data_IF_224938064180
#
_entry.id   IF_224938064180
#
_cell.length_a   1.000
_cell.length_b   1.000
_cell.length_c   1.000
_cell.angle_alpha   90.00
_cell.angle_beta   90.00
_cell.angle_gamma   90.00
#
_symmetry.space_group_name_H-M   'P 1'
#
loop_
_entity.id
_entity.type
_entity.pdbx_description
1 polymer ?
#
# COMPACT_ATOMS: atom_id res chain seq x y z
N UNK A 1 -17.25 6.75 -13.48
CA UNK A 1 -16.13 5.33 -13.75
C UNK A 1 -15.10 5.74 -12.51
N UNK A 2 -15.32 4.68 -11.91
CA UNK A 2 -14.96 4.26 -10.37
C UNK A 2 -13.10 4.67 -10.71
N UNK A 3 -12.19 5.34 -9.94
CA UNK A 3 -10.70 5.31 -10.42
C UNK A 3 -10.35 4.25 -9.84
N UNK A 4 -10.08 3.03 -10.71
CA UNK A 4 -9.60 1.53 -10.82
C UNK A 4 -8.78 1.73 -9.52
N UNK A 5 -9.04 0.74 -8.67
CA UNK A 5 -8.48 0.26 -7.66
C UNK A 5 -6.88 -0.26 -7.96
N UNK A 6 -5.78 0.40 -7.74
CA UNK A 6 -4.35 0.34 -8.50
C UNK A 6 -4.52 -1.67 -8.89
N UNK A 7 -4.34 -1.56 -10.36
CA UNK A 7 -4.13 -2.44 -10.94
C UNK A 7 -2.52 -3.59 -10.94
N UNK A 8 -2.38 -4.68 -10.05
CA UNK A 8 -1.16 -5.17 -9.68
C UNK A 8 -0.65 -6.38 -10.81
N UNK A 9 -0.20 -5.70 -11.88
CA UNK A 9 0.59 -6.89 -13.16
C UNK A 9 1.23 -8.05 -12.36
N UNK A 10 1.36 -9.43 -13.30
CA UNK A 10 1.93 -10.69 -12.52
C UNK A 10 3.75 -10.43 -12.04
N UNK A 11 4.32 -9.59 -12.52
CA UNK A 11 5.38 -9.37 -11.63
C UNK A 11 5.88 -8.29 -10.62
N UNK A 12 4.67 -7.98 -9.80
CA UNK A 12 4.35 -7.23 -9.33
C UNK A 12 4.55 -5.85 -9.29
N UNK A 13 4.52 -5.30 -10.42
CA UNK A 13 4.39 -3.79 -11.04
C UNK A 13 2.52 -3.56 -10.59
N UNK A 14 2.63 -1.49 -10.68
CA UNK A 14 1.72 -1.17 -10.69
C UNK A 14 1.99 0.11 -12.08
N UNK A 15 1.20 0.06 -12.86
CA UNK A 15 1.52 1.13 -13.88
C UNK A 15 0.62 2.65 -13.49
N UNK A 16 1.02 3.71 -13.46
CA UNK A 16 0.71 4.71 -12.85
C UNK A 16 -0.11 5.07 -14.21
N UNK A 17 -1.34 5.46 -13.42
CA UNK A 17 -2.26 6.46 -14.39
C UNK A 17 -2.44 7.93 -14.42
N UNK A 18 -1.74 8.22 -13.90
CA UNK A 18 -1.57 9.76 -14.56
C UNK A 18 -0.80 9.67 -15.52
N UNK A 19 -1.44 10.54 -16.41
CA UNK A 19 -0.15 11.06 -17.69
C UNK A 19 0.79 11.82 -17.28
N UNK A 20 0.72 12.63 -16.10
CA UNK A 20 1.45 13.67 -15.69
C UNK A 20 2.87 12.75 -15.22
N UNK A 21 2.93 11.39 -14.80
CA UNK A 21 3.96 10.86 -14.03
C UNK A 21 4.01 9.28 -14.75
N UNK A 22 4.27 9.30 -15.92
CA UNK A 22 3.93 7.96 -16.98
C UNK A 22 4.84 7.12 -16.24
N UNK A 23 4.53 5.97 -16.21
CA UNK A 23 5.37 4.44 -15.39
C UNK A 23 5.26 3.41 -14.57
N UNK A 24 6.05 3.47 -13.79
CA UNK A 24 5.59 2.06 -12.87
C UNK A 24 6.38 2.14 -11.42
N UNK A 25 5.30 0.90 -10.29
CA UNK A 25 6.04 1.02 -9.19
C UNK A 25 6.18 -0.53 -9.55
N UNK A 26 7.13 -1.28 -8.90
CA UNK A 26 7.21 -2.63 -8.42
C UNK A 26 7.69 -2.75 -7.15
N UNK A 27 6.89 -3.89 -6.43
CA UNK A 27 6.25 -4.55 -5.04
C UNK A 27 7.41 -5.71 -5.90
N UNK A 28 8.22 -6.51 -4.63
CA UNK A 28 9.06 -7.89 -4.73
C UNK A 28 7.97 -8.37 -5.09
N UNK A 29 7.44 -10.30 -5.57
CA UNK A 29 6.68 -10.84 -6.18
C UNK A 29 6.14 -11.51 -5.03
N UNK A 30 7.17 -11.93 -3.90
CA UNK A 30 6.76 -12.58 -2.62
C UNK A 30 6.93 -11.61 -1.33
N UNK A 31 6.44 -11.42 0.06
CA UNK A 31 6.58 -10.97 0.71
C UNK A 31 7.66 -11.82 1.52
N UNK A 32 8.55 -11.47 1.84
CA UNK A 32 9.69 -11.70 2.74
C UNK A 32 9.74 -11.41 4.37
N UNK A 33 9.72 -12.65 5.05
CA UNK A 33 9.91 -12.96 6.40
C UNK A 33 10.66 -11.11 7.59
N UNK A 34 11.66 -10.90 6.31
CA UNK A 34 11.91 -9.41 7.61
C UNK A 34 10.71 -8.28 6.68
N UNK A 35 10.25 -8.22 5.36
CA UNK A 35 8.91 -7.35 4.80
C UNK A 35 7.88 -7.60 6.15
N UNK A 36 7.22 -8.84 6.30
CA UNK A 36 6.31 -9.23 7.09
C UNK A 36 6.36 -8.39 8.74
N UNK A 37 7.42 -8.65 9.41
CA UNK A 37 8.16 -8.57 10.45
C UNK A 37 8.49 -6.42 10.50
N UNK A 38 8.33 -6.22 9.46
CA UNK A 38 8.34 -4.47 9.52
C UNK A 38 6.75 -4.41 9.26
N UNK A 39 6.14 -4.37 8.79
CA UNK A 39 4.77 -4.57 8.58
C UNK A 39 3.97 -4.72 9.33
N UNK A 40 3.93 -5.69 10.57
CA UNK A 40 3.64 -6.43 12.33
C UNK A 40 4.47 -5.37 12.73
N UNK A 41 5.55 -5.02 13.34
CA UNK A 41 6.04 -4.39 14.15
C UNK A 41 5.52 -2.66 13.93
N UNK A 42 5.14 -2.23 13.01
CA UNK A 42 4.34 -1.13 12.28
C UNK A 42 2.92 -1.23 12.69
N UNK A 43 2.26 -1.93 12.58
CA UNK A 43 0.65 -2.41 13.04
C UNK A 43 0.64 -2.93 14.21
N UNK A 44 1.11 -3.69 14.63
CA UNK A 44 1.34 -3.72 15.95
C UNK A 44 1.90 -3.49 17.50
N UNK A 45 3.27 -2.74 16.72
CA UNK A 45 3.76 -1.78 17.91
C UNK A 45 2.82 -0.35 18.14
N UNK A 46 1.82 -0.30 17.68
CA UNK A 46 0.70 0.60 17.62
C UNK A 46 -0.38 0.45 18.70
N UNK A 47 -0.56 -0.55 19.31
CA UNK A 47 -1.47 -1.46 19.74
C UNK A 47 -1.40 -0.85 21.30
N UNK A 48 -0.10 -0.81 21.66
CA UNK A 48 0.05 -0.31 22.64
C UNK A 48 0.21 1.41 23.29
N UNK A 49 0.21 2.16 22.37
CA UNK A 49 0.64 3.62 22.09
C UNK A 49 -0.84 4.59 22.10
N UNK A 50 -2.13 3.62 22.45
CA UNK A 50 -3.55 3.91 22.03
C UNK A 50 -4.00 4.70 23.61
N UNK A 51 -3.17 5.74 23.67
CA UNK A 51 -3.43 6.37 24.95
C UNK A 51 -2.92 8.37 24.56
N UNK A 52 -2.46 7.98 23.54
CA UNK A 52 -1.92 9.64 23.18
C UNK A 52 -2.40 9.73 21.80
N UNK A 53 -3.51 10.80 21.60
CA UNK A 53 -4.56 11.44 20.76
C UNK A 53 -3.19 12.47 20.11
N UNK A 54 -2.66 11.58 19.26
CA UNK A 54 -1.78 12.71 18.63
C UNK A 54 -1.28 12.08 17.13
N UNK A 55 -1.55 12.56 15.93
CA UNK A 55 -1.13 12.60 14.73
C UNK A 55 -0.82 11.26 14.28
N UNK A 56 -2.04 10.22 14.02
CA UNK A 56 -2.33 9.34 12.87
C UNK A 56 -2.64 10.51 11.73
N UNK A 57 -1.96 10.54 10.67
CA UNK A 57 -2.02 11.42 9.50
C UNK A 57 -3.12 10.76 8.24
N UNK A 58 -4.29 10.73 8.56
CA UNK A 58 -5.46 9.67 7.88
C UNK A 58 -5.89 11.08 7.40
N UNK A 59 -5.63 10.64 5.81
CA UNK A 59 -6.10 11.72 4.52
C UNK A 59 -7.48 10.80 4.05
N UNK A 60 -8.64 11.31 4.16
CA UNK A 60 -10.23 11.22 3.33
C UNK A 60 -9.40 11.23 2.09
N UNK A 61 -9.55 10.59 1.03
CA UNK A 61 -9.00 10.67 -0.26
C UNK A 61 -10.49 10.42 -1.02
N UNK A 62 -11.27 11.73 -1.21
CA UNK A 62 -12.62 12.07 -1.86
C UNK A 62 -12.49 11.40 -3.59
N UNK A 63 -13.05 10.59 -4.21
CA UNK A 63 -12.78 10.65 -6.14
C UNK A 63 -14.41 11.13 -6.48
N UNK A 64 -13.87 12.17 -6.57
CA UNK A 64 -15.33 13.08 -7.34
C UNK A 64 -15.25 12.84 -9.10
N UNK A 65 -16.33 11.91 -9.63
CA UNK A 65 -16.55 11.85 -11.00
C UNK A 65 -17.92 12.46 -11.34
N UNK A 66 -17.58 13.40 -12.72
CA UNK A 66 -19.13 14.08 -12.69
C UNK A 66 -19.55 15.24 -11.48
N UNK A 67 -19.07 15.40 -10.58
CA UNK A 67 -19.19 16.33 -9.46
C UNK A 67 -19.56 15.53 -8.75
N UNK A 68 -20.06 14.42 -8.68
CA UNK A 68 -20.05 13.31 -7.55
C UNK A 68 -19.39 12.75 -6.63
N UNK A 69 -19.53 12.49 -5.10
CA UNK A 69 -18.88 11.76 -4.69
C UNK A 69 -18.52 9.88 -4.87
N UNK A 70 -17.64 9.54 -5.73
CA UNK A 70 -18.18 8.14 -6.19
C UNK A 70 -17.57 7.18 -5.26
N UNK A 71 -16.44 7.33 -4.48
CA UNK A 71 -15.61 6.33 -3.81
C UNK A 71 -15.31 7.49 -2.23
N UNK A 72 -14.81 6.38 -0.84
CA UNK A 72 -14.05 7.57 -0.47
C UNK A 72 -13.17 6.81 0.75
N UNK A 73 -11.92 6.70 0.51
CA UNK A 73 -10.98 5.92 1.50
C UNK A 73 -10.05 6.91 2.35
N UNK A 74 -9.98 6.23 3.73
CA UNK A 74 -8.99 6.83 4.20
C UNK A 74 -7.86 5.90 4.18
N UNK A 75 -6.91 6.84 4.52
CA UNK A 75 -5.53 6.06 4.10
C UNK A 75 -4.53 6.34 4.95
N UNK A 76 -3.55 6.01 5.50
CA UNK A 76 -2.55 6.32 6.51
C UNK A 76 -1.50 6.76 5.78
N UNK A 77 -1.26 7.85 5.74
CA UNK A 77 0.21 8.69 5.05
C UNK A 77 1.51 7.80 6.10
N UNK A 78 1.57 7.01 6.68
CA UNK A 78 2.69 6.64 7.53
C UNK A 78 2.95 5.72 6.87
N UNK A 79 2.42 4.71 5.86
CA UNK A 79 2.33 3.88 5.07
C UNK A 79 3.75 4.51 3.96
N UNK A 80 3.93 5.21 3.84
CA UNK A 80 4.59 5.94 2.64
C UNK A 80 6.24 5.28 3.05
N UNK A 81 6.34 5.38 4.39
CA UNK A 81 7.81 4.84 4.59
C UNK A 81 7.69 3.68 4.80
N UNK A 82 6.89 2.59 4.79
CA UNK A 82 6.96 1.18 4.68
C UNK A 82 6.95 1.08 3.41
N UNK A 83 6.38 1.79 2.32
CA UNK A 83 6.40 1.58 0.89
C UNK A 83 7.88 1.80 0.27
N UNK A 84 8.55 2.79 0.85
CA UNK A 84 9.91 3.16 1.03
C UNK A 84 10.42 2.01 1.11
N UNK A 85 10.86 1.42 2.47
CA UNK A 85 11.02 -0.21 2.64
C UNK A 85 10.89 -1.22 1.69
N UNK A 86 9.63 -1.49 1.02
CA UNK A 86 9.89 -2.39 0.24
C UNK A 86 9.41 -2.52 -0.71
N UNK A 87 8.95 -1.27 -1.94
CA UNK A 87 9.55 -0.90 -3.17
C UNK A 87 10.74 -1.45 -3.59
N UNK A 88 11.04 -2.68 -4.87
CA UNK A 88 12.32 -3.04 -5.42
C UNK A 88 12.24 -1.81 -5.91
N UNK A 89 11.38 -1.43 -7.23
CA UNK A 89 11.88 -0.53 -8.03
C UNK A 89 10.38 0.59 -8.31
N UNK A 90 11.13 2.20 -8.72
CA UNK A 90 10.22 3.02 -8.98
C UNK A 90 10.87 3.59 -10.22
N UNK A 91 9.93 3.58 -11.19
CA UNK A 91 10.34 4.19 -12.70
C UNK A 91 8.72 5.43 -12.87
N UNK A 92 9.22 6.33 -12.56
CA UNK A 92 8.07 7.39 -12.64
C UNK A 92 8.72 8.68 -13.46
N UNK A 93 8.16 9.04 -14.27
CA UNK A 93 8.43 10.22 -15.29
C UNK A 93 7.92 11.43 -14.25
N UNK A 94 9.20 12.95 -14.59
CA UNK A 94 8.52 13.81 -13.61
C UNK A 94 7.90 14.03 -12.46
N UNK A 95 8.02 12.77 -11.32
CA UNK A 95 8.20 12.92 -9.88
C UNK A 95 8.45 11.38 -9.16
N UNK A 96 9.14 12.41 -8.12
CA UNK A 96 9.52 11.38 -6.96
C UNK A 96 8.47 11.26 -6.13
N UNK A 97 7.68 9.87 -5.82
CA UNK A 97 6.30 9.74 -4.49
C UNK A 97 6.86 10.41 -3.34
N UNK A 98 8.05 10.09 -2.67
CA UNK A 98 8.93 10.46 -1.38
C UNK A 98 9.49 11.16 -1.54
N UNK A 99 9.68 12.50 -2.61
CA UNK A 99 9.99 13.54 -2.34
C UNK A 99 8.85 14.48 -1.03
N UNK A 100 9.70 15.29 -0.54
CA UNK A 100 8.94 16.21 0.60
C UNK A 100 7.64 17.32 -0.06
N UNK A 101 7.89 17.52 -1.43
CA UNK A 101 7.07 18.21 -2.33
C UNK A 101 6.48 17.62 -2.99
N UNK A 102 6.30 15.80 -2.88
CA UNK A 102 5.55 15.45 -3.53
C UNK A 102 3.93 15.71 -3.52
N UNK A 103 3.47 15.26 -4.76
CA UNK A 103 2.17 15.71 -4.97
C UNK A 103 0.87 14.87 -4.33
N UNK A 104 0.47 15.44 -3.58
CA UNK A 104 -0.14 14.29 -2.65
C UNK A 104 -1.19 12.92 -3.21
N UNK A 105 -1.80 13.42 -4.92
CA UNK A 105 -2.38 12.59 -4.92
C UNK A 105 -1.50 10.99 -6.01
N UNK A 106 -0.31 11.62 -6.38
CA UNK A 106 1.28 10.43 -6.50
C UNK A 106 1.44 10.03 -5.24
N UNK A 107 1.71 10.57 -4.44
CA UNK A 107 1.66 9.91 -3.04
C UNK A 107 0.60 8.58 -2.04
N UNK A 108 -0.87 9.21 -2.70
CA UNK A 108 -1.92 8.45 -2.15
C UNK A 108 -1.57 7.21 -3.40
N UNK A 109 -1.67 7.11 -4.32
CA UNK A 109 -1.69 5.81 -5.26
C UNK A 109 -0.08 5.08 -4.91
N UNK A 110 0.54 5.92 -4.64
CA UNK A 110 1.44 4.67 -4.48
C UNK A 110 1.40 3.88 -2.74
N UNK A 111 0.86 4.38 -1.71
CA UNK A 111 -0.06 3.66 -0.89
C UNK A 111 -0.73 2.65 -1.33
N UNK A 112 -1.71 3.11 -2.30
CA UNK A 112 -2.95 2.30 -2.21
C UNK A 112 -2.83 1.01 -2.79
N UNK A 113 -0.61 1.25 -3.99
CA UNK A 113 -0.75 0.27 -4.47
C UNK A 113 0.18 -1.15 -3.43
N UNK A 114 0.58 -0.60 -2.54
CA UNK A 114 1.25 -1.32 -1.25
C UNK A 114 -0.02 -2.21 -0.45
N UNK A 115 -0.91 -1.28 -0.41
CA UNK A 115 -2.54 -1.85 0.49
C UNK A 115 -3.21 -3.51 -0.51
N UNK A 116 -3.06 -2.92 -2.23
CA UNK A 116 -3.24 -4.25 -3.00
C UNK A 116 -2.18 -4.80 -3.36
N UNK A 117 -0.99 -4.72 -3.09
CA UNK A 117 0.33 -6.14 -2.56
C UNK A 117 0.35 -6.60 -1.50
N UNK A 118 0.18 -6.01 0.15
CA UNK A 118 -0.42 -6.70 0.73
C UNK A 118 -1.47 -7.59 0.89
N UNK A 119 -2.79 -7.10 0.69
CA UNK A 119 -3.91 -8.24 0.19
C UNK A 119 -3.54 -9.39 -0.97
N UNK A 120 -2.79 -8.96 -1.46
CA UNK A 120 -2.50 -10.23 -2.15
C UNK A 120 -1.85 -11.20 -1.55
N UNK A 121 -0.54 -10.85 -0.84
CA UNK A 121 0.56 -11.66 -0.12
C UNK A 121 -0.40 -12.11 0.84
N UNK A 122 -1.02 -11.51 1.79
CA UNK A 122 -1.86 -12.03 2.85
C UNK A 122 -3.18 -13.34 2.65
N UNK A 123 -3.77 -12.77 1.40
CA UNK A 123 -4.68 -13.96 0.49
C UNK A 123 -4.02 -14.94 0.77
N UNK A 124 -3.15 -15.53 0.71
CA UNK A 124 -2.33 -16.68 0.41
C UNK A 124 -2.15 -17.31 1.38
N UNK A 125 -2.39 -16.63 2.60
CA UNK A 125 -2.44 -17.42 4.35
C UNK A 125 -3.79 -17.70 4.98
N UNK A 126 -4.93 -17.21 4.04
CA UNK A 126 -5.92 -17.42 4.86
C UNK A 126 -6.67 -18.70 3.99
N UNK A 127 -6.32 -19.11 2.79
CA UNK A 127 -6.53 -20.02 2.54
C UNK A 127 -5.94 -21.22 2.38
N UNK A 128 -4.74 -21.17 3.24
CA UNK A 128 -3.32 -22.17 3.22
C UNK A 128 -2.89 -22.98 4.67
N UNK A 129 -3.53 -22.84 5.52
CA UNK A 129 -3.14 -22.93 6.92
C UNK A 129 -4.11 -24.15 7.84
N UNK A 130 -5.17 -25.25 7.14
CA UNK A 130 -5.78 -25.92 7.85
C UNK A 130 -5.10 -27.13 8.42
N UNK A 131 -3.72 -27.27 7.39
CA UNK A 131 -3.88 -28.50 7.37
C UNK A 131 -1.61 -28.73 7.74
N UNK A 132 -1.54 -28.01 8.42
CA UNK A 132 -0.10 -28.13 8.80
C UNK A 132 0.02 -27.52 10.16
N UNK A 133 -0.53 -28.26 10.78
CA UNK A 133 -0.07 -28.69 12.75
C UNK A 133 0.51 -30.08 12.49
N UNK A 134 1.81 -30.74 12.48
CA UNK A 134 1.70 -31.84 12.90
C UNK A 134 0.99 -32.16 13.81
N UNK A 135 0.53 -33.12 13.60
CA UNK A 135 -0.21 -34.31 14.92
C UNK A 135 1.24 -34.50 16.05
N UNK A 136 1.28 -34.04 16.91
CA UNK A 136 1.93 -34.64 17.67
C UNK A 136 1.57 -35.75 18.27
N UNK A 137 2.02 -37.18 17.74
CA UNK A 137 2.41 -38.41 18.20
C UNK A 137 3.21 -37.91 19.65
#
# INVERSE_FOLDING_TARGET
MKPDRPVMEKDGRFKSPFAKWPGYIKFPETMTLPHYRMFVQRNDGKAEESEAEGTKLRALVRIIDDGEETDSHWVDLDRLSLVRAVVEEVKLENGDPFADDAPFRLTFWVIACLGVWLDDQMSFRLDGSSDMAPQAE
#
